data_IF_157255079158
#
_entry.id   IF_157255079158
#
_cell.length_a   1.000
_cell.length_b   1.000
_cell.length_c   1.000
_cell.angle_alpha   90.00
_cell.angle_beta   90.00
_cell.angle_gamma   90.00
#
_symmetry.space_group_name_H-M   'P 1'
#
loop_
_entity.id
_entity.type
_entity.pdbx_description
1 polymer ?
#
# COMPACT_ATOMS: atom_id res chain seq x y z
N UNK A 1 90.75 0.21 4.92
CA UNK A 1 89.94 0.36 6.42
C UNK A 1 88.58 -0.15 6.50
N UNK A 2 88.81 -0.76 7.85
CA UNK A 2 87.27 -1.39 8.86
C UNK A 2 86.45 -2.31 8.24
N UNK A 3 86.18 -3.12 8.64
CA UNK A 3 85.33 -4.41 8.56
C UNK A 3 84.18 -4.36 9.32
N UNK A 4 83.25 -5.28 10.14
CA UNK A 4 81.48 -5.47 9.35
C UNK A 4 81.06 -5.61 11.07
N UNK A 5 79.82 -5.65 10.99
CA UNK A 5 79.15 -6.37 11.88
C UNK A 5 77.99 -7.46 10.99
N UNK A 6 77.57 -8.52 11.07
CA UNK A 6 77.47 -9.37 12.39
C UNK A 6 75.96 -9.35 12.99
N UNK A 7 75.44 -10.44 13.18
CA UNK A 7 75.27 -12.12 13.13
C UNK A 7 74.02 -12.55 12.92
N UNK A 8 73.19 -13.65 12.34
CA UNK A 8 73.43 -14.76 13.12
C UNK A 8 72.48 -15.08 14.16
N UNK A 9 71.45 -15.86 14.06
CA UNK A 9 71.56 -17.32 13.57
C UNK A 9 70.06 -17.87 14.18
N UNK A 10 69.70 -18.87 13.70
CA UNK A 10 69.20 -20.43 14.36
C UNK A 10 67.85 -20.52 14.65
N UNK A 11 66.68 -21.12 14.55
CA UNK A 11 66.41 -22.46 14.48
C UNK A 11 65.60 -23.49 16.21
N UNK A 12 64.99 -24.12 16.22
CA UNK A 12 64.64 -25.35 15.97
C UNK A 12 63.37 -25.69 16.39
N UNK A 13 63.10 -26.56 15.64
CA UNK A 13 62.56 -27.93 15.32
C UNK A 13 62.10 -28.89 16.82
N UNK A 14 61.17 -29.49 16.43
CA UNK A 14 60.87 -30.99 16.33
C UNK A 14 59.65 -31.46 16.65
N UNK A 15 58.81 -32.47 16.22
CA UNK A 15 59.25 -33.90 15.19
C UNK A 15 57.58 -34.72 15.24
N UNK A 16 57.52 -35.68 14.46
CA UNK A 16 57.62 -37.11 14.79
C UNK A 16 55.78 -37.58 15.02
N UNK A 17 55.22 -38.28 13.75
CA UNK A 17 54.73 -39.42 13.60
C UNK A 17 53.82 -40.28 14.68
N UNK A 18 52.87 -40.75 13.87
CA UNK A 18 52.61 -42.41 14.26
C UNK A 18 51.60 -43.01 14.51
N UNK A 19 50.54 -43.91 13.39
CA UNK A 19 50.19 -44.74 13.25
C UNK A 19 49.14 -45.63 14.07
N UNK A 20 48.37 -46.60 12.95
CA UNK A 20 47.46 -47.52 12.98
C UNK A 20 46.11 -47.58 14.03
N UNK A 21 45.09 -47.93 13.27
CA UNK A 21 43.48 -48.75 13.48
C UNK A 21 42.99 -49.30 14.30
N UNK A 22 42.15 -50.16 14.10
CA UNK A 22 41.42 -51.46 15.05
C UNK A 22 39.93 -50.84 15.58
N UNK A 23 39.21 -51.18 14.77
CA UNK A 23 37.62 -51.98 15.41
C UNK A 23 36.94 -51.81 16.41
N UNK A 24 35.22 -51.78 16.22
CA UNK A 24 34.62 -52.52 17.11
C UNK A 24 33.14 -51.82 17.88
N UNK A 25 32.00 -52.09 16.96
CA UNK A 25 31.19 -52.62 18.22
C UNK A 25 30.70 -53.00 19.28
N UNK A 26 29.84 -52.85 20.66
CA UNK A 26 28.67 -53.28 20.13
C UNK A 26 27.66 -52.17 21.42
N UNK A 27 26.64 -52.77 21.23
CA UNK A 27 25.14 -52.38 22.70
C UNK A 27 25.32 -51.01 23.10
N UNK A 28 23.79 -51.09 23.35
CA UNK A 28 23.57 -49.75 24.22
C UNK A 28 23.11 -50.09 25.85
N UNK A 29 22.16 -50.06 26.15
CA UNK A 29 21.04 -48.90 26.21
C UNK A 29 20.57 -47.95 26.79
N UNK A 30 19.65 -46.95 27.34
CA UNK A 30 18.56 -46.24 28.00
C UNK A 30 18.25 -44.89 27.41
N UNK A 31 16.67 -44.92 27.39
CA UNK A 31 15.74 -43.99 27.89
C UNK A 31 16.03 -42.74 26.93
N UNK A 32 14.38 -41.83 26.97
CA UNK A 32 13.20 -42.15 26.73
C UNK A 32 11.98 -41.63 26.22
N UNK A 33 10.76 -42.20 25.81
CA UNK A 33 9.91 -41.68 25.88
C UNK A 33 9.91 -40.24 25.14
N UNK A 34 8.78 -40.59 23.87
CA UNK A 34 7.81 -40.23 23.08
C UNK A 34 6.38 -40.14 23.41
N UNK A 35 5.53 -39.27 22.77
CA UNK A 35 3.96 -39.28 22.93
C UNK A 35 3.48 -38.89 23.99
N UNK A 36 2.15 -37.57 23.83
CA UNK A 36 1.28 -37.90 24.59
C UNK A 36 -0.20 -38.12 23.91
N UNK A 37 -0.33 -39.24 23.84
CA UNK A 37 -1.78 -39.21 23.32
C UNK A 37 -2.79 -38.03 22.89
N UNK A 38 -3.61 -38.76 21.80
CA UNK A 38 -4.50 -38.33 21.34
C UNK A 38 -5.98 -39.04 21.42
N UNK A 39 -6.84 -38.75 22.07
CA UNK A 39 -8.94 -39.46 21.67
C UNK A 39 -9.54 -39.33 22.74
N UNK A 40 -10.42 -38.63 22.83
CA UNK A 40 -12.00 -39.24 23.30
C UNK A 40 -13.26 -38.56 23.26
N UNK A 41 -14.10 -38.98 22.12
CA UNK A 41 -15.44 -39.39 22.36
C UNK A 41 -16.69 -39.27 21.32
N UNK A 42 -17.26 -40.21 21.31
CA UNK A 42 -18.72 -40.98 20.41
C UNK A 42 -19.53 -41.79 21.01
N UNK A 43 -20.36 -41.48 20.28
CA UNK A 43 -21.40 -41.23 19.77
C UNK A 43 -22.90 -40.81 20.75
N UNK A 44 -24.00 -39.93 19.85
CA UNK A 44 -25.29 -40.57 19.93
C UNK A 44 -25.94 -39.85 19.06
N UNK A 45 -26.20 -40.58 17.59
CA UNK A 45 -27.65 -40.93 17.23
C UNK A 45 -28.68 -39.93 16.74
N UNK A 46 -29.36 -40.05 15.82
CA UNK A 46 -30.20 -39.81 15.29
C UNK A 46 -31.85 -39.34 16.19
N UNK A 47 -32.57 -38.28 15.63
CA UNK A 47 -33.77 -38.56 14.79
C UNK A 47 -34.17 -37.56 13.50
N UNK A 48 -35.68 -37.95 12.52
CA UNK A 48 -35.75 -37.23 11.51
C UNK A 48 -37.09 -36.90 11.18
N UNK A 49 -37.18 -35.63 11.01
CA UNK A 49 -38.72 -35.09 11.28
C UNK A 49 -38.76 -34.21 9.46
N UNK A 50 -39.96 -34.20 9.06
CA UNK A 50 -40.26 -34.04 8.53
C UNK A 50 -41.53 -32.64 8.35
N UNK A 51 -40.92 -31.33 7.99
CA UNK A 51 -42.57 -30.40 7.87
C UNK A 51 -42.56 -29.18 6.66
N UNK A 52 -43.33 -28.84 6.15
CA UNK A 52 -43.18 -28.11 5.10
C UNK A 52 -43.51 -26.56 5.83
N UNK A 53 -43.71 -25.64 4.82
CA UNK A 53 -44.46 -23.89 4.94
C UNK A 53 -43.40 -23.24 5.32
N UNK A 54 -43.61 -21.74 5.16
CA UNK A 54 -44.11 -21.29 4.26
C UNK A 54 -43.24 -20.03 3.54
N UNK A 55 -43.39 -19.31 2.55
CA UNK A 55 -42.98 -18.47 2.02
C UNK A 55 -42.87 -16.42 2.53
N UNK A 56 -41.76 -16.27 2.81
CA UNK A 56 -42.28 -15.05 2.47
C UNK A 56 -41.24 -14.17 2.06
N UNK A 57 -41.12 -13.47 1.11
CA UNK A 57 -39.67 -12.41 0.46
C UNK A 57 -39.69 -11.51 1.39
N UNK A 58 -38.63 -10.78 1.86
CA UNK A 58 -38.69 -9.44 1.69
C UNK A 58 -37.00 -8.79 1.72
N UNK A 59 -36.45 -7.66 1.15
CA UNK A 59 -35.80 -6.83 0.61
C UNK A 59 -35.36 -5.95 1.44
N UNK A 60 -34.00 -5.99 1.92
CA UNK A 60 -33.45 -5.06 2.65
C UNK A 60 -32.96 -3.98 1.62
N UNK A 61 -33.96 -2.57 0.79
CA UNK A 61 -33.47 -1.44 0.64
C UNK A 61 -32.97 -0.59 1.46
N UNK A 62 -31.22 -0.54 1.10
CA UNK A 62 -30.93 0.97 1.69
C UNK A 62 -30.79 2.07 1.14
N UNK A 63 -31.83 2.60 1.52
CA UNK A 63 -32.24 4.09 1.13
C UNK A 63 -31.41 5.20 1.47
N UNK A 64 -30.59 6.34 0.63
CA UNK A 64 -29.95 7.07 1.08
C UNK A 64 -30.50 8.77 1.82
N UNK A 65 -30.30 8.93 2.74
CA UNK A 65 -30.51 9.89 2.99
C UNK A 65 -30.18 11.24 2.54
N UNK A 66 -31.12 12.08 1.45
CA UNK A 66 -30.59 12.99 0.99
C UNK A 66 -30.33 14.66 1.43
N UNK A 67 -29.42 15.16 1.55
CA UNK A 67 -29.37 16.65 1.95
C UNK A 67 -30.36 17.55 1.00
N UNK A 68 -31.01 18.40 1.78
CA UNK A 68 -31.64 19.43 0.72
C UNK A 68 -30.44 20.72 0.69
N UNK A 69 -30.16 21.24 -0.09
CA UNK A 69 -29.55 22.48 -0.40
C UNK A 69 -30.27 23.73 -0.29
N UNK A 70 -29.45 24.86 0.40
CA UNK A 70 -30.29 25.82 0.62
C UNK A 70 -30.62 26.91 -1.05
N UNK A 71 -31.97 26.87 -1.08
CA UNK A 71 -32.53 27.67 -2.21
C UNK A 71 -33.27 28.74 -1.80
N UNK A 72 -32.53 30.27 -2.31
CA UNK A 72 -33.25 31.79 -1.78
C UNK A 72 -34.04 31.59 -2.81
N UNK A 73 -35.79 32.03 -1.73
CA UNK A 73 -36.45 32.91 -3.26
C UNK A 73 -36.70 34.16 -2.03
N UNK A 74 -36.74 35.07 -2.70
CA UNK A 74 -37.83 36.58 -2.43
C UNK A 74 -38.86 36.40 -2.84
N UNK A 75 -39.75 36.57 -1.60
CA UNK A 75 -41.00 37.44 -2.44
C UNK A 75 -41.47 38.62 -1.23
N UNK A 76 -42.11 40.02 -1.46
CA UNK A 76 -42.44 41.09 -0.76
C UNK A 76 -43.87 40.59 -0.24
N UNK A 77 -44.06 41.65 0.73
CA UNK A 77 -45.40 42.26 1.10
C UNK A 77 -46.11 41.58 2.08
N UNK A 78 -46.37 42.48 3.47
CA UNK A 78 -47.14 41.93 4.25
C UNK A 78 -46.95 42.74 6.34
N UNK A 79 -47.55 43.88 6.39
CA UNK A 79 -46.63 44.44 7.70
C UNK A 79 -48.50 44.20 8.27
N UNK A 80 -47.55 43.57 9.71
CA UNK A 80 -48.47 44.16 10.65
C UNK A 80 -48.10 42.79 11.72
N UNK A 81 -47.73 43.56 13.31
CA UNK A 81 -47.11 43.28 14.41
C UNK A 81 -47.93 42.54 14.90
N UNK A 82 -47.70 40.92 15.35
CA UNK A 82 -47.92 40.47 16.95
C UNK A 82 -47.09 40.47 17.73
N UNK A 83 -46.94 39.77 18.98
CA UNK A 83 -46.49 39.93 20.01
C UNK A 83 -44.88 38.63 20.10
N UNK A 84 -44.21 39.24 20.92
CA UNK A 84 -43.21 37.85 21.40
C UNK A 84 -44.02 37.15 21.92
N UNK A 85 -44.33 36.55 21.69
CA UNK A 85 -44.97 34.59 22.65
C UNK A 85 -43.38 34.28 22.80
N UNK A 86 -43.38 33.66 23.67
CA UNK A 86 -42.42 32.43 24.78
C UNK A 86 -42.80 31.44 23.82
N UNK A 87 -41.60 30.35 23.25
CA UNK A 87 -41.72 29.53 22.32
C UNK A 87 -42.84 28.36 24.11
N UNK A 88 -43.54 27.85 23.43
CA UNK A 88 -43.80 26.62 24.46
C UNK A 88 -43.41 25.49 25.03
N UNK A 89 -42.90 25.28 26.02
CA UNK A 89 -42.33 23.89 26.72
C UNK A 89 -43.23 23.09 26.37
N UNK A 90 -43.15 22.17 25.57
CA UNK A 90 -44.40 21.25 25.28
C UNK A 90 -43.68 20.60 23.48
N UNK A 91 -42.84 20.80 23.28
CA UNK A 91 -42.12 20.55 21.74
C UNK A 91 -41.09 19.61 21.93
N UNK A 92 -41.50 18.20 22.69
CA UNK A 92 -40.61 17.26 22.44
C UNK A 92 -40.00 17.33 21.07
N UNK A 93 -39.55 17.98 20.32
CA UNK A 93 -37.93 17.35 19.18
C UNK A 93 -37.88 16.27 19.33
N UNK A 94 -38.13 15.22 18.22
CA UNK A 94 -37.38 14.00 18.31
C UNK A 94 -36.18 13.55 18.54
N UNK A 95 -35.43 13.33 19.75
CA UNK A 95 -34.73 12.63 19.39
C UNK A 95 -33.34 12.91 18.63
N UNK A 96 -33.17 14.24 18.24
CA UNK A 96 -31.72 15.03 17.74
C UNK A 96 -30.84 14.66 18.23
N UNK A 97 -29.56 13.71 17.88
CA UNK A 97 -28.53 13.84 18.56
C UNK A 97 -27.36 14.92 18.73
N UNK A 98 -27.78 16.21 17.90
CA UNK A 98 -27.38 17.29 17.71
C UNK A 98 -27.61 18.27 18.36
N UNK A 99 -29.20 18.05 19.28
CA UNK A 99 -29.60 18.96 20.15
C UNK A 99 -28.71 19.04 21.78
N UNK A 100 -27.95 20.08 21.66
CA UNK A 100 -26.85 20.17 22.48
C UNK A 100 -27.57 21.15 23.79
N UNK A 101 -28.95 21.64 23.36
CA UNK A 101 -29.59 22.39 24.29
C UNK A 101 -30.55 21.18 25.31
N UNK A 102 -30.95 20.29 25.23
CA UNK A 102 -31.83 19.40 25.49
C UNK A 102 -30.45 18.24 25.92
N UNK A 103 -29.32 17.84 25.89
CA UNK A 103 -28.10 16.82 26.16
C UNK A 103 -27.40 17.40 27.31
N UNK A 104 -27.20 18.95 27.47
CA UNK A 104 -26.37 19.26 28.44
C UNK A 104 -27.42 20.56 28.92
N UNK A 105 -27.87 20.16 30.14
CA UNK A 105 -28.28 21.94 30.94
C UNK A 105 -27.89 23.03 30.93
N UNK A 106 -28.53 24.40 31.02
CA UNK A 106 -27.85 25.52 31.32
C UNK A 106 -26.81 25.49 32.83
N UNK A 107 -25.77 26.09 32.38
CA UNK A 107 -24.92 26.24 33.54
C UNK A 107 -25.56 27.41 34.43
N UNK A 108 -24.87 27.62 35.45
CA UNK A 108 -25.06 28.35 36.67
C UNK A 108 -24.54 29.59 36.05
N UNK A 109 -25.25 31.05 35.89
CA UNK A 109 -24.90 32.13 35.94
C UNK A 109 -23.41 32.23 36.83
N UNK A 110 -22.40 32.82 35.63
CA UNK A 110 -20.98 32.84 36.19
C UNK A 110 -19.88 31.60 36.11
N UNK A 111 -20.74 30.81 35.93
CA UNK A 111 -20.09 29.11 35.73
C UNK A 111 -19.89 28.40 34.20
N UNK A 112 -20.37 29.75 33.18
CA UNK A 112 -20.75 29.59 31.64
C UNK A 112 -19.12 28.97 30.89
N UNK A 113 -17.70 29.36 31.66
CA UNK A 113 -16.39 29.41 31.49
C UNK A 113 -15.89 28.24 32.03
N UNK A 114 -16.43 27.64 33.48
CA UNK A 114 -15.98 26.74 34.44
C UNK A 114 -15.17 25.67 33.08
N UNK A 115 -14.39 24.38 33.76
CA UNK A 115 -13.62 23.41 33.40
C UNK A 115 -14.55 22.57 33.00
N UNK A 116 -16.04 22.37 33.52
CA UNK A 116 -17.37 21.26 33.40
C UNK A 116 -18.53 22.15 32.35
N UNK A 117 -17.98 23.27 31.89
CA UNK A 117 -19.14 24.15 31.62
C UNK A 117 -20.09 23.42 30.23
N UNK A 118 -20.95 23.55 29.67
CA UNK A 118 -22.02 23.09 28.71
C UNK A 118 -21.21 23.40 27.11
N UNK A 119 -20.58 24.82 27.23
CA UNK A 119 -19.99 24.97 25.87
C UNK A 119 -18.48 23.95 25.72
N UNK A 120 -17.54 23.41 26.89
CA UNK A 120 -16.61 22.59 27.25
C UNK A 120 -17.21 21.43 26.60
N UNK A 121 -18.24 21.27 27.09
CA UNK A 121 -18.85 19.62 26.66
C UNK A 121 -19.23 19.64 25.36
N UNK A 122 -19.68 20.79 24.63
CA UNK A 122 -20.51 20.42 23.47
C UNK A 122 -19.55 19.93 22.58
N UNK A 123 -18.52 21.57 22.48
CA UNK A 123 -16.82 20.96 21.66
C UNK A 123 -16.45 20.13 22.10
N UNK A 124 -15.82 19.00 23.14
CA UNK A 124 -15.25 17.68 22.96
C UNK A 124 -16.08 17.02 22.16
N UNK A 125 -17.56 16.84 22.45
CA UNK A 125 -18.30 15.83 21.59
C UNK A 125 -18.74 16.26 20.69
N UNK A 126 -18.48 17.49 20.26
CA UNK A 126 -18.94 17.81 18.74
C UNK A 126 -17.04 17.68 17.88
N UNK A 127 -16.57 18.03 18.69
CA UNK A 127 -15.02 17.74 17.91
C UNK A 127 -14.61 16.17 18.12
N UNK A 128 -15.25 15.63 19.08
CA UNK A 128 -15.19 13.47 18.65
C UNK A 128 -15.80 13.12 17.23
N UNK A 129 -17.18 13.38 17.26
CA UNK A 129 -17.59 13.17 16.25
C UNK A 129 -17.10 13.91 14.68
N UNK A 130 -16.78 14.68 14.54
CA UNK A 130 -15.56 15.57 13.33
C UNK A 130 -14.37 14.47 13.75
N UNK A 131 -13.59 14.35 14.66
CA UNK A 131 -12.21 13.32 14.83
C UNK A 131 -13.04 12.00 14.30
N UNK A 132 -13.74 11.53 14.83
CA UNK A 132 -14.33 10.42 14.01
C UNK A 132 -14.38 9.97 12.77
N UNK A 133 -15.07 10.60 12.08
CA UNK A 133 -15.16 11.14 10.77
C UNK A 133 -14.17 10.72 9.85
N UNK A 134 -13.26 12.32 10.42
CA UNK A 134 -12.33 12.18 9.75
C UNK A 134 -11.72 11.38 9.86
N UNK A 135 -10.98 10.20 10.72
CA UNK A 135 -10.25 9.48 11.34
C UNK A 135 -11.21 7.95 10.21
N UNK A 136 -12.24 8.06 10.54
CA UNK A 136 -12.76 6.81 9.36
C UNK A 136 -12.99 6.90 8.18
N UNK A 137 -13.25 7.68 7.14
CA UNK A 137 -12.86 8.16 5.93
C UNK A 137 -11.07 7.92 5.65
N UNK A 138 -10.53 8.67 6.38
CA UNK A 138 -9.03 8.42 5.71
C UNK A 138 -8.18 7.11 6.24
N UNK A 139 -8.83 6.63 7.13
CA UNK A 139 -8.40 4.70 7.34
C UNK A 139 -8.84 4.04 6.19
N UNK A 140 -10.67 3.56 6.00
CA UNK A 140 -11.06 3.49 4.24
C UNK A 140 -10.21 3.59 3.26
N UNK A 141 -10.14 5.07 3.16
CA UNK A 141 -9.23 5.07 2.05
C UNK A 141 -7.91 5.01 1.92
N UNK A 142 -7.16 4.56 3.25
CA UNK A 142 -5.50 4.21 3.07
C UNK A 142 -5.75 3.01 3.27
N UNK A 143 -6.63 1.81 3.75
CA UNK A 143 -6.61 0.20 3.49
C UNK A 143 -7.20 0.11 2.15
N UNK A 144 -7.84 0.94 1.44
CA UNK A 144 -8.00 0.15 -0.06
C UNK A 144 -6.90 0.94 -0.86
N UNK A 145 -5.95 1.86 -0.52
CA UNK A 145 -5.29 2.30 -1.03
C UNK A 145 -3.84 1.33 -0.50
N UNK A 146 -3.89 0.38 0.30
CA UNK A 146 -2.82 -0.20 0.89
C UNK A 146 -2.78 -1.69 0.38
N UNK A 147 -4.29 -2.43 0.03
CA UNK A 147 -4.45 -3.64 -1.14
C UNK A 147 -4.06 -3.41 -2.23
N UNK A 148 -3.99 -2.23 -3.22
CA UNK A 148 -4.30 -1.65 -3.93
C UNK A 148 -2.31 -1.71 -4.44
N UNK A 149 -1.81 -1.17 -3.65
CA UNK A 149 0.03 -0.77 -3.51
C UNK A 149 0.32 -2.12 -3.48
N UNK A 150 -0.36 -3.14 -2.46
CA UNK A 150 0.18 -4.70 -2.55
C UNK A 150 0.08 -5.27 -3.58
N UNK A 151 -1.23 -5.32 -4.00
CA UNK A 151 -1.87 -6.35 -5.25
C UNK A 151 -0.30 -5.53 -6.59
N UNK A 152 -0.32 -4.48 -7.00
CA UNK A 152 0.15 -3.75 -7.77
C UNK A 152 1.77 -4.21 -7.74
N UNK A 153 2.12 -3.90 -6.63
CA UNK A 153 3.59 -4.14 -6.17
C UNK A 153 4.56 -5.44 -6.84
N UNK A 154 2.80 -6.48 -5.63
CA UNK A 154 3.26 -7.93 -6.40
C UNK A 154 3.69 -8.27 -8.31
N UNK A 155 2.65 -7.91 -8.76
CA UNK A 155 2.66 -7.52 -10.36
C UNK A 155 3.66 -7.05 -10.75
N UNK A 156 4.14 -6.18 -10.75
CA UNK A 156 5.58 -4.99 -10.75
C UNK A 156 6.92 -6.24 -10.35
N UNK A 157 6.60 -6.81 -9.21
CA UNK A 157 8.09 -7.39 -8.66
C UNK A 157 7.83 -8.71 -10.06
N UNK A 158 6.97 -9.19 -10.30
CA UNK A 158 7.21 -10.40 -11.38
C UNK A 158 7.61 -9.91 -12.47
N UNK A 159 6.96 -8.55 -13.30
CA UNK A 159 7.82 -7.97 -14.61
C UNK A 159 9.49 -7.69 -13.84
N UNK A 160 9.39 -7.08 -12.87
CA UNK A 160 10.87 -6.88 -12.90
C UNK A 160 12.19 -7.78 -12.26
N UNK A 161 11.07 -8.92 -12.39
CA UNK A 161 12.23 -10.80 -11.85
C UNK A 161 12.40 -10.75 -13.16
N UNK A 162 11.53 -11.00 -14.28
CA UNK A 162 11.55 -11.31 -15.81
C UNK A 162 12.90 -10.63 -16.08
N UNK A 163 12.73 -8.87 -16.39
CA UNK A 163 13.61 -7.91 -17.19
C UNK A 163 14.44 -7.59 -16.28
N UNK A 164 15.19 -7.75 -14.80
CA UNK A 164 15.97 -7.79 -14.56
C UNK A 164 17.10 -8.98 -14.76
N UNK A 165 16.46 -9.50 -15.32
CA UNK A 165 17.11 -10.87 -15.98
C UNK A 165 18.12 -10.80 -17.72
N UNK A 166 17.76 -9.36 -18.19
CA UNK A 166 18.28 -9.23 -19.29
C UNK A 166 19.37 -7.98 -19.42
N UNK A 167 19.13 -7.44 -17.76
CA UNK A 167 20.89 -6.57 -17.67
C UNK A 167 21.96 -7.47 -17.19
N UNK A 168 21.79 -9.19 -17.34
CA UNK A 168 22.58 -9.16 -17.20
C UNK A 168 23.20 -10.55 -18.30
N UNK A 169 24.22 -11.10 -18.60
CA UNK A 169 24.55 -11.77 -19.57
C UNK A 169 24.26 -13.02 -19.96
N UNK A 170 23.55 -13.65 -20.89
CA UNK A 170 22.56 -14.55 -21.32
C UNK A 170 23.74 -15.80 -21.33
N UNK A 171 24.28 -16.56 -20.83
CA UNK A 171 25.17 -17.84 -21.17
C UNK A 171 24.71 -18.49 -21.85
N UNK A 172 23.40 -18.89 -21.33
CA UNK A 172 22.66 -20.08 -22.20
C UNK A 172 22.60 -19.35 -24.33
N UNK A 173 22.12 -18.51 -24.43
CA UNK A 173 22.65 -17.79 -25.55
C UNK A 173 24.01 -17.53 -26.37
N UNK A 174 25.42 -17.52 -25.12
CA UNK A 174 25.88 -17.51 -25.85
C UNK A 174 27.10 -19.04 -26.20
N UNK A 175 26.29 -19.69 -25.23
CA UNK A 175 26.34 -21.61 -25.38
C UNK A 175 25.86 -22.13 -26.79
N UNK A 176 24.53 -21.22 -27.25
CA UNK A 176 23.50 -22.14 -28.32
C UNK A 176 23.84 -21.17 -29.34
N UNK A 177 25.34 -19.77 -29.23
CA UNK A 177 25.64 -19.28 -30.48
C UNK A 177 26.94 -19.81 -30.86
N UNK A 178 28.07 -20.36 -29.95
CA UNK A 178 29.03 -21.33 -29.74
C UNK A 178 28.84 -22.73 -30.45
N UNK A 179 28.04 -23.39 -29.64
CA UNK A 179 27.38 -24.65 -30.69
C UNK A 179 27.03 -24.85 -31.83
N UNK A 180 26.55 -23.62 -31.97
CA UNK A 180 25.75 -23.51 -33.62
C UNK A 180 27.16 -23.19 -34.40
N UNK A 181 28.24 -22.71 -34.30
CA UNK A 181 29.56 -22.81 -34.89
C UNK A 181 29.92 -23.45 -34.90
N UNK A 182 30.02 -24.10 -33.48
CA UNK A 182 30.53 -25.67 -33.49
C UNK A 182 30.01 -26.62 -34.69
N UNK A 183 28.84 -26.87 -35.29
CA UNK A 183 28.02 -27.72 -35.78
C UNK A 183 28.52 -26.89 -37.33
N UNK A 184 28.39 -25.58 -37.80
CA UNK A 184 28.46 -25.28 -39.03
C UNK A 184 30.53 -25.80 -39.33
N UNK A 185 31.06 -25.88 -38.51
CA UNK A 185 32.48 -26.16 -38.70
C UNK A 185 32.17 -27.32 -39.00
N UNK A 186 31.85 -28.60 -38.47
CA UNK A 186 31.84 -29.56 -38.21
C UNK A 186 31.20 -29.99 -40.08
N UNK A 187 30.06 -29.04 -40.31
CA UNK A 187 29.60 -29.17 -41.51
C UNK A 187 30.30 -29.35 -42.75
N UNK A 188 31.23 -27.75 -42.83
CA UNK A 188 32.18 -27.51 -43.67
C UNK A 188 33.40 -28.53 -43.49
N UNK A 189 33.92 -29.33 -42.33
CA UNK A 189 34.88 -30.11 -42.62
C UNK A 189 33.84 -31.43 -43.59
N UNK A 190 32.83 -31.53 -42.97
CA UNK A 190 32.49 -33.00 -43.95
C UNK A 190 32.00 -32.73 -44.85
N UNK A 191 32.10 -31.62 -45.36
CA UNK A 191 31.58 -30.75 -47.06
C UNK A 191 33.33 -30.89 -47.95
N UNK A 192 34.32 -30.70 -46.99
CA UNK A 192 35.56 -30.38 -47.78
C UNK A 192 35.46 -28.83 -48.17
N UNK A 193 35.19 -28.23 -47.27
CA UNK A 193 34.92 -26.62 -47.45
C UNK A 193 35.86 -25.99 -46.85
N UNK A 194 36.42 -24.77 -47.11
CA UNK A 194 37.50 -24.04 -45.95
C UNK A 194 36.65 -23.72 -44.97
N UNK A 195 37.36 -23.73 -44.04
CA UNK A 195 36.87 -23.35 -42.58
C UNK A 195 36.82 -22.12 -42.61
N UNK A 196 37.73 -20.97 -43.25
CA UNK A 196 37.37 -19.59 -43.36
C UNK A 196 36.10 -19.34 -43.74
N UNK A 197 35.11 -19.76 -44.50
CA UNK A 197 33.82 -19.70 -44.84
C UNK A 197 32.49 -19.91 -43.46
N UNK A 198 33.41 -20.46 -42.41
CA UNK A 198 32.41 -20.59 -41.56
C UNK A 198 32.14 -18.99 -40.70
N UNK A 199 30.80 -18.68 -40.34
CA UNK A 199 30.89 -17.39 -39.87
C UNK A 199 31.11 -17.52 -38.59
N UNK A 200 31.92 -16.95 -38.10
CA UNK A 200 32.42 -17.06 -36.19
C UNK A 200 31.10 -16.08 -35.97
N UNK A 201 30.93 -16.40 -34.77
CA UNK A 201 30.18 -16.05 -33.32
C UNK A 201 30.36 -15.18 -33.23
N UNK A 202 28.99 -13.74 -33.36
CA UNK A 202 29.38 -12.54 -32.73
C UNK A 202 29.24 -12.38 -31.48
N UNK A 203 28.67 -13.65 -30.33
CA UNK A 203 28.84 -13.57 -28.87
C UNK A 203 30.40 -14.38 -28.65
N UNK A 204 31.20 -14.02 -27.47
CA UNK A 204 32.02 -14.34 -26.91
C UNK A 204 32.11 -14.65 -25.46
N UNK A 205 32.65 -15.60 -24.80
CA UNK A 205 32.85 -15.49 -23.32
C UNK A 205 33.76 -13.76 -23.36
N UNK A 206 34.81 -13.50 -24.42
CA UNK A 206 35.55 -12.35 -23.27
C UNK A 206 34.88 -11.11 -23.96
N UNK A 207 33.75 -10.59 -24.92
CA UNK A 207 32.59 -9.29 -24.95
C UNK A 207 32.45 -8.96 -23.59
N UNK A 208 32.70 -7.55 -23.07
CA UNK A 208 32.41 -7.22 -22.72
C UNK A 208 30.70 -6.86 -22.85
N UNK A 209 29.87 -7.56 -21.75
CA UNK A 209 28.07 -7.44 -21.80
C UNK A 209 27.94 -6.07 -21.27
N UNK A 210 27.28 -5.83 -22.43
CA UNK A 210 26.30 -4.47 -22.27
C UNK A 210 24.95 -3.73 -22.80
N UNK A 211 24.33 -4.01 -21.72
CA UNK A 211 22.49 -4.09 -21.81
C UNK A 211 22.00 -3.40 -22.88
N UNK A 212 20.95 -3.92 -23.47
CA UNK A 212 20.41 -2.70 -25.15
C UNK A 212 19.68 -1.68 -24.03
N UNK A 213 19.99 -0.31 -24.60
CA UNK A 213 19.23 0.65 -23.65
C UNK A 213 17.94 0.83 -23.23
N UNK A 214 17.21 0.09 -24.62
CA UNK A 214 15.60 -0.13 -24.15
C UNK A 214 15.39 -0.68 -22.84
N UNK A 215 16.73 -2.17 -22.40
CA UNK A 215 15.70 -3.07 -21.27
C UNK A 215 16.48 -2.27 -19.87
N UNK A 216 17.55 -1.24 -20.31
CA UNK A 216 17.86 -0.24 -19.09
C UNK A 216 16.63 0.46 -18.84
N UNK A 217 16.11 1.13 -19.28
CA UNK A 217 14.93 2.03 -19.61
C UNK A 217 13.76 1.34 -18.87
N UNK A 218 13.07 0.47 -19.23
CA UNK A 218 12.23 -0.56 -18.84
C UNK A 218 12.52 -0.92 -17.27
N UNK A 219 13.62 -1.57 -17.06
CA UNK A 219 13.85 -1.86 -15.42
C UNK A 219 14.00 -0.40 -14.78
N UNK A 220 14.24 0.75 -15.25
CA UNK A 220 14.91 1.70 -14.49
C UNK A 220 12.89 2.52 -14.09
N UNK A 221 12.44 1.90 -14.93
CA UNK A 221 10.94 2.43 -15.21
C UNK A 221 10.46 1.99 -13.92
N UNK A 222 9.99 0.65 -14.05
CA UNK A 222 9.86 -0.42 -13.28
C UNK A 222 9.81 -0.69 -11.76
N UNK A 223 11.41 -0.60 -11.87
CA UNK A 223 12.14 -0.29 -9.90
C UNK A 223 11.65 0.63 -9.54
N UNK A 224 11.49 2.23 -10.73
CA UNK A 224 10.42 3.46 -10.00
C UNK A 224 9.23 2.96 -9.61
N UNK A 225 8.86 2.45 -10.53
CA UNK A 225 7.24 2.16 -10.05
C UNK A 225 7.04 1.67 -8.69
N UNK A 226 7.44 0.60 -8.41
CA UNK A 226 7.51 -0.35 -7.66
C UNK A 226 8.16 0.20 -6.46
N UNK A 227 9.28 1.42 -6.36
CA UNK A 227 9.54 1.92 -5.06
C UNK A 227 8.36 2.99 -5.06
N UNK A 228 8.24 3.95 -5.42
CA UNK A 228 6.83 4.39 -5.43
C UNK A 228 5.79 4.09 -4.58
N UNK A 229 5.52 3.01 -5.13
CA UNK A 229 4.09 1.89 -4.53
C UNK A 229 4.69 1.31 -3.19
N UNK A 230 5.55 1.10 -2.91
CA UNK A 230 6.11 0.70 -1.52
C UNK A 230 6.28 1.91 -1.18
N UNK A 231 7.12 2.74 -1.07
CA UNK A 231 6.70 4.31 -0.51
C UNK A 231 5.73 4.62 -0.29
N UNK A 232 4.54 4.64 -0.88
CA UNK A 232 3.06 4.90 -0.65
C UNK A 232 2.32 4.16 0.28
N UNK A 233 2.45 2.69 0.46
CA UNK A 233 2.51 1.85 1.15
C UNK A 233 2.71 2.20 2.97
N UNK A 234 4.30 2.54 2.60
CA UNK A 234 4.72 2.70 3.80
C UNK A 234 4.44 4.06 4.62
N UNK A 235 3.99 5.14 3.89
CA UNK A 235 3.82 6.62 4.12
C UNK A 235 2.24 6.06 4.60
N UNK A 236 2.04 5.63 3.99
CA UNK A 236 0.11 4.90 4.08
C UNK A 236 0.09 4.47 5.62
N UNK A 237 1.25 3.32 5.73
CA UNK A 237 0.73 2.66 7.71
C UNK A 237 0.63 3.79 8.27
N UNK A 238 2.03 4.58 8.28
CA UNK A 238 2.67 6.12 9.01
C UNK A 238 1.52 6.70 9.67
N UNK A 239 0.70 7.19 8.61
CA UNK A 239 -0.58 8.23 8.79
C UNK A 239 -1.50 7.03 9.50
N UNK A 240 -1.60 6.05 9.15
CA UNK A 240 -2.97 5.09 10.11
C UNK A 240 -2.28 5.56 11.62
N UNK A 241 -0.92 4.77 11.80
CA UNK A 241 -0.37 5.36 13.33
C UNK A 241 -0.54 6.64 13.78
N UNK A 242 -0.31 7.77 13.01
CA UNK A 242 -0.45 9.16 13.65
C UNK A 242 -1.91 9.54 13.84
N UNK A 243 -2.69 9.23 13.30
CA UNK A 243 -3.93 8.89 13.32
C UNK A 243 -4.97 8.35 14.64
N UNK A 244 -4.34 7.16 14.92
CA UNK A 244 -4.62 6.12 15.43
C UNK A 244 -4.21 6.95 17.01
N UNK A 245 -2.84 7.76 17.21
CA UNK A 245 -2.10 8.09 18.06
C UNK A 245 -3.20 9.72 19.02
N UNK A 246 -3.32 10.25 17.37
CA UNK A 246 -4.12 11.84 17.85
C UNK A 246 -5.37 11.12 18.41
N UNK A 247 -6.49 10.29 17.75
CA UNK A 247 -7.50 9.88 18.78
C UNK A 247 -7.32 9.36 19.82
N UNK A 248 -6.57 9.33 20.65
CA UNK A 248 -6.07 8.58 22.35
C UNK A 248 -5.94 9.63 22.80
N UNK A 249 -7.41 10.23 23.10
CA UNK A 249 -7.74 11.49 24.18
C UNK A 249 -7.28 11.02 25.46
N UNK A 250 -6.58 11.89 25.82
CA UNK A 250 -6.24 11.80 27.40
C UNK A 250 -7.36 12.06 28.78
N UNK A 251 -7.53 11.48 29.51
CA UNK A 251 -8.50 11.73 30.68
C UNK A 251 -8.07 13.15 31.61
N UNK A 252 -8.66 13.91 31.91
CA UNK A 252 -9.59 14.79 32.32
C UNK A 252 -10.69 15.82 32.64
N UNK A 253 -10.79 16.97 32.50
CA UNK A 253 -12.13 17.95 32.55
C UNK A 253 -12.23 18.40 30.89
N UNK A 254 -13.28 18.23 30.82
CA UNK A 254 -13.72 18.95 29.14
C UNK A 254 -13.21 20.38 28.62
N UNK A 255 -12.88 21.11 29.56
CA UNK A 255 -11.66 22.06 29.17
C UNK A 255 -10.80 22.03 28.64
N UNK A 256 -9.81 20.87 29.15
CA UNK A 256 -8.30 20.09 29.46
C UNK A 256 -8.36 19.21 28.11
N UNK A 257 -9.47 18.58 27.95
CA UNK A 257 -9.87 17.65 27.03
C UNK A 257 -9.68 18.61 25.72
N UNK A 258 -10.67 19.51 25.09
CA UNK A 258 -10.93 20.40 24.39
C UNK A 258 -9.34 21.44 23.83
N UNK A 259 -9.03 22.17 25.16
CA UNK A 259 -7.58 22.72 25.09
C UNK A 259 -6.54 21.66 24.19
N UNK A 260 -6.15 20.59 24.53
CA UNK A 260 -5.12 19.47 24.06
C UNK A 260 -5.54 19.12 23.04
N UNK A 261 -6.90 18.34 22.65
CA UNK A 261 -7.45 18.43 21.08
C UNK A 261 -7.24 19.61 19.78
N UNK A 262 -7.47 20.26 20.75
CA UNK A 262 -7.51 21.71 19.40
C UNK A 262 -5.85 22.07 19.87
N UNK A 263 -4.61 21.90 20.87
CA UNK A 263 -3.42 21.71 20.63
C UNK A 263 -3.09 20.74 19.44
N UNK A 264 -3.87 19.86 19.75
CA UNK A 264 -3.07 18.50 18.80
C UNK A 264 -3.35 18.88 17.35
N UNK A 265 -4.72 19.37 16.98
CA UNK A 265 -5.29 19.68 15.86
C UNK A 265 -4.60 20.71 15.27
N UNK A 266 -4.28 21.73 15.34
CA UNK A 266 -3.01 22.67 14.93
C UNK A 266 -2.18 22.25 14.72
N UNK A 267 -1.51 21.59 15.30
CA UNK A 267 -0.44 20.61 15.27
C UNK A 267 -0.62 19.85 13.47
N UNK A 268 -1.52 19.10 13.74
CA UNK A 268 -1.84 18.28 12.56
C UNK A 268 -2.32 18.95 11.11
N UNK A 269 -3.08 20.27 11.08
CA UNK A 269 -2.62 20.90 10.75
C UNK A 269 -1.55 21.65 10.05
N UNK A 270 -1.04 22.33 11.03
CA UNK A 270 0.35 22.38 10.46
C UNK A 270 1.72 21.85 10.23
N UNK A 271 1.93 20.50 10.60
CA UNK A 271 2.13 19.26 9.61
C UNK A 271 1.66 18.87 8.26
N UNK A 272 0.33 19.26 8.05
CA UNK A 272 -0.10 19.28 6.91
C UNK A 272 -0.33 17.45 6.08
N UNK A 273 -0.99 17.05 7.49
CA UNK A 273 -0.98 15.28 7.44
C UNK A 273 -2.55 15.24 6.66
N UNK A 274 -3.40 15.72 6.61
CA UNK A 274 -4.31 15.60 5.26
C UNK A 274 -4.36 15.76 4.29
N UNK A 275 -3.01 16.60 3.68
CA UNK A 275 -2.88 16.98 2.42
C UNK A 275 -1.48 15.60 1.87
N UNK A 276 -0.98 15.17 2.90
CA UNK A 276 0.04 14.23 2.97
C UNK A 276 -1.30 12.70 2.52
N UNK A 277 -2.53 12.59 3.38
CA UNK A 277 -3.45 11.31 3.22
C UNK A 277 -4.14 11.46 1.50
N UNK A 278 -3.92 13.03 1.38
CA UNK A 278 -4.96 13.50 -0.56
C UNK A 278 -3.62 13.22 -1.40
N UNK A 279 -2.17 13.64 -0.88
CA UNK A 279 -1.37 13.05 -1.94
C UNK A 279 -1.16 11.47 -1.94
N UNK A 280 -1.22 10.44 -1.12
CA UNK A 280 -1.15 9.23 -1.49
C UNK A 280 -1.45 8.54 -2.43
N UNK A 281 -2.57 8.66 -2.73
CA UNK A 281 -3.21 8.35 -4.32
C UNK A 281 -2.38 8.70 -5.11
N UNK A 282 -2.36 10.17 -5.13
CA UNK A 282 -1.39 10.68 -6.73
C UNK A 282 0.06 10.11 -6.70
N UNK A 283 0.88 9.11 -5.61
CA UNK A 283 1.77 8.99 -6.06
C UNK A 283 1.85 7.80 -6.89
N UNK A 284 0.44 6.83 -6.26
CA UNK A 284 -0.25 5.73 -6.39
C UNK A 284 -0.54 5.36 -7.71
N UNK A 285 -1.27 6.85 -8.60
CA UNK A 285 -1.87 6.64 -9.59
C UNK A 285 -0.26 6.98 -10.22
N UNK A 286 0.78 7.74 -10.38
CA UNK A 286 2.00 7.86 -10.90
C UNK A 286 2.82 6.86 -10.87
N UNK A 287 2.87 6.14 -10.19
CA UNK A 287 3.38 4.98 -9.76
C UNK A 287 2.94 3.74 -11.06
N UNK A 288 1.65 3.70 -11.25
CA UNK A 288 1.15 3.29 -11.97
C UNK A 288 0.82 3.65 -13.77
N UNK A 289 1.28 4.91 -14.04
CA UNK A 289 1.65 5.59 -15.14
C UNK A 289 3.06 5.49 -15.38
N UNK A 290 3.93 5.37 -14.96
CA UNK A 290 4.79 4.54 -14.83
C UNK A 290 5.02 3.40 -14.94
N UNK A 291 4.25 2.57 -14.07
CA UNK A 291 4.80 1.43 -15.25
C UNK A 291 4.33 0.91 -16.65
N UNK A 292 2.53 1.65 -16.94
CA UNK A 292 2.10 1.51 -17.68
C UNK A 292 3.23 2.08 -19.15
N UNK A 293 3.83 2.88 -19.27
CA UNK A 293 5.03 3.59 -19.72
C UNK A 293 6.21 2.33 -20.21
N UNK A 294 6.69 1.56 -18.95
CA UNK A 294 7.65 0.84 -19.46
C UNK A 294 7.11 -0.22 -19.80
N UNK A 295 5.80 -0.87 -19.83
CA UNK A 295 4.86 -1.99 -20.32
C UNK A 295 4.87 -1.81 -21.61
N UNK A 296 4.33 -0.44 -22.40
CA UNK A 296 4.47 -0.21 -23.90
C UNK A 296 5.79 -0.05 -24.15
N UNK A 297 6.48 0.54 -23.84
CA UNK A 297 8.38 0.15 -24.02
C UNK A 297 8.69 -1.09 -24.58
N UNK A 298 8.14 -1.97 -23.08
CA UNK A 298 8.48 -3.48 -23.10
C UNK A 298 7.86 -4.28 -24.73
N UNK A 299 6.68 -4.20 -24.86
CA UNK A 299 5.78 -4.89 -25.46
C UNK A 299 6.34 -4.32 -27.28
N UNK A 300 7.08 -3.32 -27.81
CA UNK A 300 7.55 -2.56 -28.86
C UNK A 300 8.19 -3.57 -29.39
N UNK A 301 9.48 -4.42 -29.21
CA UNK A 301 10.24 -5.44 -29.95
C UNK A 301 9.33 -6.56 -29.88
N UNK A 302 8.42 -6.69 -28.54
CA UNK A 302 8.07 -7.94 -29.19
C UNK A 302 6.89 -8.41 -30.42
N UNK A 303 6.00 -7.21 -29.59
CA UNK A 303 4.93 -7.55 -30.90
C UNK A 303 4.11 -5.83 -31.37
N UNK A 304 4.29 -5.67 -31.70
CA UNK A 304 3.85 -3.35 -32.18
C UNK A 304 2.51 -3.61 -32.10
N UNK A 305 1.62 -4.15 -32.49
CA UNK A 305 0.11 -4.69 -32.16
C UNK A 305 -0.58 -4.56 -30.54
N UNK A 306 0.37 -5.29 -29.84
CA UNK A 306 -0.08 -5.32 -28.33
C UNK A 306 0.54 -3.49 -28.10
N UNK A 307 1.72 -3.40 -28.21
CA UNK A 307 2.57 -1.83 -27.51
C UNK A 307 1.57 -0.49 -27.99
N UNK A 308 0.76 -0.88 -28.90
CA UNK A 308 -0.17 0.14 -29.93
C UNK A 308 -1.08 0.18 -29.11
N UNK A 309 -1.84 -1.04 -28.65
CA UNK A 309 -3.67 -1.14 -28.20
C UNK A 309 -3.32 -0.77 -26.76
N UNK A 310 -2.33 -1.20 -26.00
CA UNK A 310 -2.10 -1.15 -24.70
C UNK A 310 -1.60 0.48 -24.33
N UNK A 311 -0.97 1.25 -25.45
CA UNK A 311 0.03 2.53 -25.60
C UNK A 311 -1.56 3.40 -25.62
N UNK A 312 -2.03 3.43 -26.77
CA UNK A 312 -3.88 4.17 -26.54
C UNK A 312 -4.51 3.77 -25.63
N UNK A 313 -4.56 2.62 -25.17
CA UNK A 313 -5.47 2.46 -24.00
C UNK A 313 -4.98 3.23 -22.60
N UNK A 314 -3.92 2.65 -22.38
CA UNK A 314 -3.13 4.03 -21.25
C UNK A 314 -3.82 5.61 -21.82
N UNK A 315 -3.01 5.73 -23.09
CA UNK A 315 -3.40 7.49 -23.14
C UNK A 315 -4.60 7.74 -22.89
N UNK A 316 -5.54 6.77 -23.33
CA UNK A 316 -6.96 7.38 -23.26
C UNK A 316 -7.66 7.43 -21.85
N UNK A 317 -6.97 6.41 -20.66
CA UNK A 317 -7.69 6.21 -19.84
C UNK A 317 -6.73 7.78 -19.01
N UNK A 318 -5.31 7.44 -18.93
CA UNK A 318 -5.34 9.02 -18.17
C UNK A 318 -5.55 10.20 -18.56
N UNK A 319 -6.11 10.47 -19.90
CA UNK A 319 -6.65 11.47 -20.49
C UNK A 319 -8.22 11.44 -19.50
N UNK A 320 -9.06 10.44 -19.80
CA UNK A 320 -10.02 10.45 -19.13
C UNK A 320 -10.31 10.73 -17.57
N UNK A 321 -8.59 9.97 -16.96
CA UNK A 321 -8.57 11.00 -15.53
C UNK A 321 -8.24 12.43 -14.82
N UNK A 322 -7.08 12.68 -16.01
CA UNK A 322 -7.04 14.38 -15.90
C UNK A 322 -8.09 15.15 -16.11
N UNK A 323 -8.81 14.86 -17.33
CA UNK A 323 -9.94 15.62 -17.72
C UNK A 323 -11.25 15.43 -16.26
N UNK A 324 -11.30 14.35 -15.69
CA UNK A 324 -11.91 14.41 -14.09
C UNK A 324 -11.33 14.72 -13.36
N UNK A 325 -10.23 15.62 -13.22
CA UNK A 325 -9.11 16.09 -12.01
C UNK A 325 -9.80 17.57 -12.64
N UNK A 326 -9.63 18.19 -13.58
CA UNK A 326 -9.76 19.26 -13.92
C UNK A 326 -10.97 19.79 -13.97
N UNK A 327 -11.86 18.95 -14.53
CA UNK A 327 -13.27 19.20 -14.55
C UNK A 327 -13.83 19.90 -13.43
N UNK A 328 -13.90 19.72 -12.31
CA UNK A 328 -14.57 20.62 -11.06
C UNK A 328 -13.42 22.23 -11.00
N UNK A 329 -12.48 22.08 -11.53
CA UNK A 329 -12.15 23.94 -11.89
C UNK A 329 -12.30 24.78 -13.11
N UNK A 330 -13.60 24.22 -13.80
CA UNK A 330 -13.83 24.38 -14.69
C UNK A 330 -15.31 24.66 -14.60
N UNK A 331 -16.22 23.85 -14.18
CA UNK A 331 -17.79 23.96 -14.08
C UNK A 331 -17.62 23.68 -11.82
N UNK A 332 -18.01 24.44 -11.63
CA UNK A 332 -18.69 24.15 -10.14
C UNK A 332 -19.63 23.69 -9.81
N UNK A 333 -20.36 23.38 -10.05
CA UNK A 333 -21.82 22.88 -10.82
C UNK A 333 -21.49 21.45 -10.75
N UNK A 334 -20.13 20.74 -11.05
CA UNK A 334 -20.10 19.43 -10.92
C UNK A 334 -19.57 18.33 -10.08
N UNK A 335 -20.24 17.17 -10.10
CA UNK A 335 -20.34 16.25 -8.66
C UNK A 335 -18.77 15.77 -8.33
N UNK A 336 -17.71 15.68 -8.96
CA UNK A 336 -16.62 15.46 -8.81
C UNK A 336 -15.33 16.42 -7.99
N UNK A 337 -16.25 16.91 -6.78
CA UNK A 337 -15.22 17.48 -5.90
C UNK A 337 -14.32 16.81 -5.13
N UNK A 338 -12.91 16.73 -5.58
CA UNK A 338 -11.88 15.69 -5.13
C UNK A 338 -11.44 16.19 -3.59
N UNK A 339 -12.53 17.47 -3.32
CA UNK A 339 -11.51 18.44 -1.84
C UNK A 339 -12.74 18.67 -1.05
N UNK A 340 -12.70 19.07 0.18
CA UNK A 340 -13.69 19.37 1.35
C UNK A 340 -13.87 20.56 1.26
#
# INVERSE_FOLDING_TARGET
>A
MSDPHRVDEVSRRRSSDGISDIQGRPAGPSQNVSSKLRRDNEDKTKEMGTGKENIDSDSIGVEPVLSPGIQEKASVEGDRGAERSRPDPGLKTGNDPYNYEEKYPKDKIYEETAPNARVWRTYVDESKNHDARMDRESRESLDVLLVFAGLFSAVVTTFVAQTSQSLQADYAQISASLLFEMVLIQRAVANGSSLDNVPVSSLNPYTNFTPATTDVWVNGLWFTSLSLSLATALVAVLVKQWLHHYLALPSGTPREQGHLRQFRYGGFQKWHVIVIVGLLPVLMHLALGIFFIGLTIFLAPLRPGFSWVIGVGTVAAYTMYLISIFLPILYPQCPYRILP
#
